data_IF_707874995008
#
_entry.id   IF_707874995008
#
_cell.length_a   1.000
_cell.length_b   1.000
_cell.length_c   1.000
_cell.angle_alpha   90.00
_cell.angle_beta   90.00
_cell.angle_gamma   90.00
#
_symmetry.space_group_name_H-M   'P 1'
#
loop_
_entity.id
_entity.type
_entity.pdbx_description
1 polymer ?
#
# COMPACT_ATOMS: atom_id res chain seq x y z
N UNK A 1 -6.38 -15.96 -7.36
CA UNK A 1 -6.63 -14.34 -6.83
C UNK A 1 -6.06 -14.64 -5.36
N UNK A 2 -4.99 -13.21 -5.38
CA UNK A 2 -4.14 -13.14 -4.49
C UNK A 2 -4.68 -11.73 -3.41
N UNK A 3 -4.84 -11.65 -2.23
CA UNK A 3 -4.99 -10.25 -1.37
C UNK A 3 -3.70 -9.93 -0.64
N UNK A 4 -3.30 -8.58 -1.18
CA UNK A 4 -1.79 -8.21 -1.14
C UNK A 4 -2.19 -6.94 0.11
N UNK A 5 -2.47 -6.93 0.98
CA UNK A 5 -2.02 -6.09 1.94
C UNK A 5 -0.62 -5.26 2.34
N UNK A 6 -0.84 -4.09 2.56
CA UNK A 6 0.55 -3.31 2.84
C UNK A 6 -0.11 -3.04 4.27
N UNK A 7 0.92 -2.55 5.25
CA UNK A 7 0.45 -2.86 6.23
C UNK A 7 1.61 -1.49 6.84
N UNK A 8 1.05 -0.78 7.95
CA UNK A 8 1.93 0.67 8.36
C UNK A 8 1.01 1.34 9.54
N UNK A 9 2.07 1.80 10.20
CA UNK A 9 1.56 2.84 11.32
C UNK A 9 2.09 3.95 11.16
N UNK A 10 0.90 5.62 11.14
CA UNK A 10 1.12 6.37 11.45
C UNK A 10 0.99 7.30 12.97
N UNK A 11 2.10 7.99 12.63
CA UNK A 11 2.12 8.63 14.10
C UNK A 11 0.70 9.48 14.52
N UNK A 12 0.38 9.56 15.73
CA UNK A 12 -0.98 9.61 16.28
C UNK A 12 -1.19 11.42 15.80
N UNK A 13 -2.45 11.79 14.90
CA UNK A 13 -2.44 13.05 14.48
C UNK A 13 -2.28 12.93 12.73
N UNK A 14 -1.62 12.62 12.70
CA UNK A 14 -0.77 12.42 10.61
C UNK A 14 -1.80 11.72 9.99
N UNK A 15 -2.86 10.81 10.64
CA UNK A 15 -3.28 10.08 9.12
C UNK A 15 -3.73 10.91 7.93
N UNK A 16 -4.44 12.04 8.36
CA UNK A 16 -5.00 12.87 7.07
C UNK A 16 -3.97 12.79 6.22
N UNK A 17 -2.68 13.47 6.67
CA UNK A 17 -1.93 13.77 5.75
C UNK A 17 -0.58 12.54 5.40
N UNK A 18 -0.89 11.42 5.97
CA UNK A 18 -0.80 9.89 5.52
C UNK A 18 -1.41 9.78 4.19
N UNK A 19 -2.59 9.64 4.63
CA UNK A 19 -3.78 9.28 3.36
C UNK A 19 -3.44 9.92 2.09
N UNK A 20 -3.23 11.28 2.74
CA UNK A 20 -3.36 12.32 0.93
C UNK A 20 -2.01 11.89 0.61
N UNK A 21 -1.11 11.51 1.09
CA UNK A 21 0.94 11.03 0.26
C UNK A 21 0.27 9.92 -0.02
N UNK A 22 -0.60 8.70 0.61
CA UNK A 22 -0.43 7.53 -0.53
C UNK A 22 -1.56 7.20 -1.13
N UNK A 23 -2.80 8.73 -1.48
CA UNK A 23 -3.81 9.08 -2.50
C UNK A 23 -2.94 9.11 -3.48
N UNK A 24 -1.80 10.24 -3.59
CA UNK A 24 -0.99 10.28 -4.78
C UNK A 24 0.14 9.67 -5.31
N UNK A 25 0.21 8.67 -4.29
CA UNK A 25 1.27 7.58 -4.55
C UNK A 25 0.42 6.39 -5.71
N UNK A 26 -0.71 6.25 -5.48
CA UNK A 26 -1.40 5.00 -5.60
C UNK A 26 -2.09 5.68 -6.99
N UNK A 27 -2.59 6.84 -7.12
CA UNK A 27 -2.71 7.31 -8.52
C UNK A 27 -1.59 7.21 -9.52
N UNK A 28 -0.41 7.10 -9.19
CA UNK A 28 0.95 6.66 -10.19
C UNK A 28 0.81 5.52 -10.07
N UNK A 29 1.13 4.81 -8.98
CA UNK A 29 1.25 3.60 -9.34
C UNK A 29 -0.05 2.62 -10.02
N UNK A 30 -1.04 2.90 -10.03
CA UNK A 30 -1.83 2.30 -11.00
C UNK A 30 -1.98 3.01 -12.16
N UNK A 31 -1.71 3.79 -12.39
CA UNK A 31 -0.93 5.04 -13.74
C UNK A 31 -0.11 3.71 -15.00
N UNK A 32 1.01 3.86 -14.01
CA UNK A 32 2.19 3.22 -14.29
C UNK A 32 3.32 2.51 -14.18
N UNK A 33 2.81 1.46 -13.18
CA UNK A 33 3.33 0.03 -12.72
C UNK A 33 2.68 -0.92 -12.90
N UNK A 34 3.44 -2.13 -13.08
CA UNK A 34 2.56 -3.52 -12.49
C UNK A 34 0.82 -3.23 -11.45
N UNK A 35 1.37 -2.47 -10.58
CA UNK A 35 -0.38 -2.61 -10.00
C UNK A 35 -1.48 -2.27 -11.19
N UNK A 36 -1.04 -1.18 -12.38
CA UNK A 36 -2.66 -1.60 -13.48
C UNK A 36 -2.70 -2.67 -13.13
N UNK A 37 -2.59 -4.10 -13.37
CA UNK A 37 -2.73 -4.98 -13.14
C UNK A 37 -3.46 -5.50 -11.88
N UNK A 38 -4.07 -4.76 -11.03
CA UNK A 38 -5.00 -4.82 -9.51
C UNK A 38 -6.48 -5.29 -10.24
N UNK A 39 -7.04 -6.38 -9.85
CA UNK A 39 -8.51 -6.31 -9.77
C UNK A 39 -9.43 -5.75 -8.79
N UNK A 40 -8.84 -4.98 -7.91
CA UNK A 40 -9.17 -4.12 -6.86
C UNK A 40 -8.16 -4.00 -5.94
N UNK A 41 -8.45 -2.66 -5.40
CA UNK A 41 -7.78 -2.18 -4.61
C UNK A 41 -8.57 -0.88 -3.59
N UNK A 42 -8.40 -1.26 -2.43
CA UNK A 42 -8.86 -0.07 -1.19
C UNK A 42 -7.79 0.05 -0.42
N UNK A 43 -8.19 1.26 0.48
CA UNK A 43 -7.28 1.62 1.64
C UNK A 43 -8.45 1.15 2.77
N UNK A 44 -7.86 1.09 4.25
CA UNK A 44 -8.69 0.88 5.01
C UNK A 44 -7.79 1.21 6.99
N UNK A 45 -8.46 1.62 7.43
CA UNK A 45 -7.82 1.90 8.52
C UNK A 45 -8.42 1.57 10.06
N UNK A 46 -7.79 1.45 10.67
CA UNK A 46 -8.26 0.40 12.50
C UNK A 46 -9.36 1.65 12.55
N UNK A 47 -10.57 0.65 13.25
CA UNK A 47 -11.67 1.61 13.58
C UNK A 47 -11.61 1.21 15.22
N UNK A 48 -12.92 -0.75 15.06
CA UNK A 48 -13.05 -1.15 16.34
C UNK A 48 -12.12 -2.48 16.54
N UNK A 49 -11.28 -2.92 17.74
CA UNK A 49 -10.51 -3.21 17.58
C UNK A 49 -9.32 -2.80 16.79
N UNK A 50 -9.09 -2.30 15.84
CA UNK A 50 -7.85 -1.81 15.56
C UNK A 50 -7.77 -0.68 15.65
N UNK A 51 -6.46 -0.10 16.27
CA UNK A 51 -5.81 1.52 16.02
C UNK A 51 -6.41 2.44 14.82
N UNK A 52 -6.77 3.75 15.27
CA UNK A 52 -6.70 4.72 13.90
C UNK A 52 -5.52 5.03 13.13
N UNK A 53 -4.28 4.75 13.87
CA UNK A 53 -2.83 5.10 13.09
C UNK A 53 -2.85 3.32 12.30
N UNK A 54 -3.12 2.90 12.41
CA UNK A 54 -2.54 1.70 11.56
C UNK A 54 -3.61 1.84 10.39
N UNK A 55 -3.05 1.31 9.26
CA UNK A 55 -3.50 1.77 7.78
C UNK A 55 -3.32 0.89 7.11
N UNK A 56 -3.87 -0.13 6.27
CA UNK A 56 -3.55 -0.81 5.23
C UNK A 56 -4.25 -0.69 3.91
N UNK A 57 -3.18 -0.77 2.82
CA UNK A 57 -3.13 -0.63 1.58
C UNK A 57 -3.21 -1.69 0.83
N UNK A 58 -4.69 -2.58 0.12
CA UNK A 58 -4.89 -3.65 0.00
C UNK A 58 -4.90 -3.55 -1.51
N UNK A 59 -4.37 -4.42 -2.32
CA UNK A 59 -4.25 -4.79 -3.59
C UNK A 59 -4.90 -6.34 -4.21
N UNK A 60 -5.39 -6.48 -4.84
CA UNK A 60 -5.98 -7.55 -5.41
C UNK A 60 -5.55 -8.10 -6.96
N UNK A 61 -4.85 -9.27 -6.87
CA UNK A 61 -3.89 -9.65 -7.83
C UNK A 61 -4.57 -10.76 -8.37
N UNK A 62 -4.47 -11.27 -9.40
CA UNK A 62 -4.95 -12.81 -10.28
C UNK A 62 -3.82 -13.93 -9.94
N UNK A 63 -2.55 -13.22 -9.99
CA UNK A 63 -1.56 -14.17 -9.61
C UNK A 63 -0.55 -13.69 -8.91
N UNK A 64 0.37 -14.57 -7.98
CA UNK A 64 1.29 -13.87 -7.16
C UNK A 64 2.69 -13.21 -8.33
N UNK A 65 2.79 -13.93 -9.19
CA UNK A 65 3.68 -13.16 -10.48
C UNK A 65 3.67 -11.79 -10.41
N UNK A 66 2.47 -11.98 -10.72
CA UNK A 66 1.96 -10.18 -10.92
C UNK A 66 2.09 -9.32 -9.61
N UNK A 67 1.72 -9.85 -8.58
CA UNK A 67 2.07 -8.99 -7.29
C UNK A 67 3.97 -8.82 -7.69
N UNK A 68 4.34 -9.56 -7.72
CA UNK A 68 5.62 -9.63 -7.99
C UNK A 68 6.45 -8.80 -8.93
N UNK A 69 5.80 -8.78 -10.10
CA UNK A 69 6.19 -7.78 -10.78
C UNK A 69 6.07 -6.43 -10.57
N UNK A 70 4.53 -6.14 -9.94
CA UNK A 70 4.26 -5.03 -9.24
C UNK A 70 5.44 -4.44 -8.11
N UNK A 71 5.59 -5.14 -7.36
CA UNK A 71 6.49 -4.79 -6.49
C UNK A 71 7.85 -5.03 -6.64
N UNK A 72 8.96 -5.04 -7.67
CA UNK A 72 9.79 -4.89 -8.43
C UNK A 72 9.71 -3.46 -9.17
N UNK A 73 8.85 -3.30 -9.46
CA UNK A 73 8.52 -1.61 -10.19
C UNK A 73 8.62 -0.61 -9.32
N UNK A 74 8.37 -0.89 -7.64
CA UNK A 74 8.31 0.11 -6.73
C UNK A 74 9.81 0.91 -6.80
N UNK A 75 10.59 -0.28 -7.12
CA UNK A 75 12.63 0.18 -7.05
C UNK A 75 12.44 1.33 -7.65
N UNK A 76 11.90 1.78 -8.43
CA UNK A 76 12.36 2.50 -9.47
C UNK A 76 12.49 3.91 -9.40
N UNK A 77 13.43 4.66 -9.85
CA UNK A 77 14.11 5.91 -9.89
C UNK A 77 12.69 6.87 -9.98
N UNK A 78 12.02 6.85 -10.53
CA UNK A 78 10.84 7.61 -10.67
C UNK A 78 9.85 7.45 -9.88
N UNK A 79 10.00 7.04 -8.95
CA UNK A 79 8.66 6.61 -8.14
C UNK A 79 9.36 7.14 -6.38
N UNK A 80 10.83 7.52 -6.79
CA UNK A 80 11.42 8.31 -5.24
C UNK A 80 10.79 8.84 -4.66
N UNK A 81 10.72 10.19 -5.24
CA UNK A 81 9.82 11.46 -4.42
C UNK A 81 8.39 10.80 -3.76
N UNK A 82 7.66 10.22 -4.34
CA UNK A 82 6.37 9.72 -3.53
C UNK A 82 6.71 9.08 -2.60
N UNK A 83 7.43 7.81 -3.20
CA UNK A 83 8.17 7.04 -2.12
C UNK A 83 8.21 7.30 -0.39
N UNK A 84 9.49 8.80 -0.40
CA UNK A 84 10.28 9.50 0.31
C UNK A 84 9.10 10.17 1.08
N UNK A 85 8.44 11.14 0.30
CA UNK A 85 7.08 11.79 0.88
C UNK A 85 6.07 11.25 2.07
N UNK A 86 6.09 9.71 1.12
CA UNK A 86 5.31 8.97 2.47
C UNK A 86 5.75 8.37 3.77
N UNK A 87 7.00 8.28 3.15
CA UNK A 87 8.07 7.58 4.68
C UNK A 87 8.36 8.35 5.65
N UNK A 88 7.70 9.82 5.27
CA UNK A 88 7.96 11.13 6.84
C UNK A 88 7.05 10.81 7.27
N UNK A 89 5.51 10.24 6.80
CA UNK A 89 4.64 9.60 7.40
C UNK A 89 4.60 8.41 8.21
N UNK A 90 5.29 7.74 8.23
CA UNK A 90 5.13 6.21 8.74
C UNK A 90 6.21 5.87 9.97
N UNK A 91 6.19 5.44 10.68
CA UNK A 91 6.30 4.65 12.07
C UNK A 91 7.84 4.14 11.52
N UNK A 92 8.54 4.41 11.57
CA UNK A 92 10.34 3.65 11.32
C UNK A 92 9.89 1.97 11.83
N UNK A 93 9.84 1.18 10.86
CA UNK A 93 9.73 -0.46 11.39
C UNK A 93 8.48 -0.93 11.40
N UNK A 94 7.43 -0.29 11.35
CA UNK A 94 6.14 -0.66 11.34
C UNK A 94 5.53 -1.65 9.76
N UNK A 95 5.94 -0.93 8.69
CA UNK A 95 5.86 -1.31 7.40
C UNK A 95 5.88 -2.91 7.13
N UNK A 96 4.76 -3.56 6.59
CA UNK A 96 5.20 -5.23 6.07
C UNK A 96 4.06 -5.58 5.22
N UNK A 97 4.12 -6.65 4.69
CA UNK A 97 3.47 -7.28 3.35
C UNK A 97 2.64 -8.68 3.93
N UNK A 98 1.35 -8.70 4.14
CA UNK A 98 0.58 -9.49 4.47
C UNK A 98 0.00 -10.10 2.79
N UNK A 99 0.32 -11.42 2.38
CA UNK A 99 -0.35 -12.13 1.40
C UNK A 99 -1.51 -12.92 1.36
N UNK A 100 -2.65 -12.94 1.02
CA UNK A 100 -3.18 -14.12 1.45
C UNK A 100 -4.13 -14.86 -0.09
N UNK A 101 -3.82 -16.17 0.01
CA UNK A 101 -4.60 -17.04 -1.44
C UNK A 101 -5.94 -16.84 -1.36
N UNK A 102 -6.75 -16.26 -1.57
CA UNK A 102 -8.22 -16.43 -1.77
C UNK A 102 -8.29 -18.22 -1.85
N UNK A 103 -9.36 -18.96 -1.05
CA UNK A 103 -9.85 -19.92 -1.50
C UNK A 103 -11.33 -20.06 -1.17
N UNK A 104 -12.13 -19.31 -1.55
CA UNK A 104 -13.42 -19.81 -1.31
C UNK A 104 -13.72 -18.36 -2.37
#
# INVERSE_FOLDING_TARGET
MFVCQWHLDVPYGRQGEALRAMEAWGKEKLASSGFRKVKGTRVMVGHIGGSPSHIVDEYVFETLADFEAAIADMGEARFRALSDRLAEFVVPGSQHWEVFRVVG
#
